data_IF_058109165402
#
_entry.id   IF_058109165402
#
_cell.length_a   1.000
_cell.length_b   1.000
_cell.length_c   1.000
_cell.angle_alpha   90.00
_cell.angle_beta   90.00
_cell.angle_gamma   90.00
#
_symmetry.space_group_name_H-M   'P 1'
#
loop_
_entity.id
_entity.type
_entity.pdbx_description
1 polymer ?
#
# COMPACT_ATOMS: atom_id res chain seq x y z
N UNK A 1 55.65 10.37 -11.48
CA UNK A 1 56.00 9.79 -13.21
C UNK A 1 55.41 8.64 -13.64
N UNK A 2 55.27 8.80 -14.84
CA UNK A 2 54.34 7.48 -15.97
C UNK A 2 52.78 8.38 -16.09
N UNK A 3 52.62 9.27 -16.93
CA UNK A 3 52.96 9.35 -18.30
C UNK A 3 51.77 8.98 -19.32
N UNK A 4 50.72 9.89 -19.47
CA UNK A 4 50.08 9.50 -20.76
C UNK A 4 50.22 9.05 -21.95
N UNK A 5 49.68 8.30 -22.64
CA UNK A 5 49.59 8.52 -24.24
C UNK A 5 48.19 8.08 -24.69
N UNK A 6 47.52 8.50 -24.81
CA UNK A 6 46.31 7.91 -25.87
C UNK A 6 46.29 7.44 -27.67
N UNK A 7 46.57 6.17 -28.02
CA UNK A 7 46.71 6.42 -29.66
C UNK A 7 45.44 5.40 -30.01
N UNK A 8 45.07 6.06 -30.89
CA UNK A 8 44.01 5.55 -31.91
C UNK A 8 43.86 4.38 -32.10
N UNK A 9 42.62 3.79 -32.55
CA UNK A 9 42.39 3.20 -33.41
C UNK A 9 40.77 1.79 -32.98
N UNK A 10 39.91 2.53 -33.25
CA UNK A 10 38.88 1.62 -33.52
C UNK A 10 38.22 1.64 -34.27
N UNK A 11 37.85 0.56 -35.33
CA UNK A 11 36.64 -0.21 -36.18
C UNK A 11 36.11 0.70 -36.95
N UNK A 12 35.87 -0.11 -38.17
CA UNK A 12 35.92 0.49 -39.50
C UNK A 12 34.29 0.50 -39.84
N UNK A 13 33.52 2.07 -39.61
CA UNK A 13 33.12 2.47 -40.31
C UNK A 13 32.06 1.93 -41.48
N UNK A 14 30.95 1.34 -41.17
CA UNK A 14 30.26 1.02 -42.83
C UNK A 14 29.70 2.73 -43.29
N UNK A 15 30.54 3.17 -44.40
CA UNK A 15 29.86 4.34 -44.96
C UNK A 15 28.56 4.23 -45.58
N UNK A 16 27.72 5.15 -44.80
CA UNK A 16 26.32 5.14 -44.92
C UNK A 16 26.57 6.49 -45.91
N UNK A 17 25.10 6.75 -46.92
CA UNK A 17 25.44 7.54 -48.06
C UNK A 17 25.10 8.68 -47.84
N UNK A 18 25.11 9.88 -47.82
CA UNK A 18 25.42 11.09 -47.39
C UNK A 18 23.62 11.52 -47.87
N UNK A 19 22.78 11.49 -46.14
CA UNK A 19 21.27 12.16 -46.34
C UNK A 19 21.61 13.40 -46.20
N UNK A 20 20.84 13.51 -48.29
CA UNK A 20 20.33 14.79 -48.59
C UNK A 20 19.60 15.16 -47.35
N UNK A 21 20.10 16.53 -46.63
CA UNK A 21 19.22 17.36 -46.01
C UNK A 21 18.19 17.91 -47.01
N UNK A 22 16.79 17.62 -46.69
CA UNK A 22 15.51 18.36 -47.33
C UNK A 22 15.64 20.04 -47.71
N UNK A 23 16.77 20.63 -48.13
CA UNK A 23 16.60 21.99 -48.28
C UNK A 23 14.90 22.59 -48.56
N UNK A 24 14.21 23.29 -48.03
CA UNK A 24 13.27 23.55 -48.17
C UNK A 24 13.17 24.96 -49.21
N UNK A 25 12.75 24.60 -49.89
CA UNK A 25 12.58 25.97 -51.55
C UNK A 25 11.31 26.46 -50.75
N UNK A 26 11.32 27.79 -50.27
CA UNK A 26 10.19 28.72 -50.42
C UNK A 26 9.68 28.64 -51.84
N UNK A 27 8.36 28.53 -52.43
CA UNK A 27 8.23 28.50 -53.65
C UNK A 27 7.61 30.26 -53.71
N UNK A 28 8.30 30.70 -54.77
CA UNK A 28 8.17 31.82 -55.38
C UNK A 28 6.65 32.17 -55.40
N UNK A 29 7.07 33.69 -55.28
CA UNK A 29 5.68 34.63 -55.12
C UNK A 29 5.25 35.30 -56.39
N UNK A 30 5.20 34.37 -57.23
CA UNK A 30 4.68 35.04 -58.20
C UNK A 30 3.74 34.33 -59.31
N UNK A 31 2.06 33.60 -59.18
CA UNK A 31 1.60 33.35 -59.70
C UNK A 31 0.16 33.07 -59.48
N UNK A 32 -0.42 34.30 -59.61
CA UNK A 32 -1.95 34.46 -59.18
C UNK A 32 -3.06 33.64 -59.61
N UNK A 33 -3.19 32.58 -58.61
CA UNK A 33 -4.06 31.87 -59.27
C UNK A 33 -5.30 32.30 -58.21
N UNK A 34 -5.80 33.19 -58.18
CA UNK A 34 -7.07 33.90 -57.29
C UNK A 34 -8.58 32.71 -57.10
N UNK A 35 -8.02 31.35 -56.55
CA UNK A 35 -8.95 30.79 -56.03
C UNK A 35 -8.72 31.10 -54.85
N UNK A 36 -9.90 31.71 -54.42
CA UNK A 36 -10.60 32.29 -53.08
C UNK A 36 -10.89 30.79 -53.04
N UNK A 37 -10.65 29.66 -52.98
CA UNK A 37 -11.18 28.42 -52.36
C UNK A 37 -11.51 29.27 -50.59
N UNK A 38 -13.08 29.86 -50.39
CA UNK A 38 -13.33 30.29 -49.18
C UNK A 38 -13.07 28.60 -48.23
N UNK A 39 -12.24 28.95 -47.00
CA UNK A 39 -12.04 28.31 -45.85
C UNK A 39 -13.04 29.15 -45.10
N UNK A 40 -14.44 29.20 -45.55
CA UNK A 40 -15.67 29.74 -44.81
C UNK A 40 -14.97 29.67 -43.78
N UNK A 41 -15.29 30.77 -42.81
CA UNK A 41 -15.16 30.82 -41.10
C UNK A 41 -16.46 29.90 -40.82
N UNK A 42 -15.49 28.81 -40.83
CA UNK A 42 -16.73 27.93 -39.55
C UNK A 42 -16.87 28.00 -38.24
N UNK A 43 -18.19 28.96 -38.10
CA UNK A 43 -18.24 29.26 -36.88
C UNK A 43 -18.86 28.27 -36.00
N UNK A 44 -18.50 28.53 -34.56
CA UNK A 44 -17.88 27.77 -33.55
C UNK A 44 -18.73 27.86 -32.69
N UNK A 45 -19.87 26.98 -32.04
CA UNK A 45 -20.99 27.21 -31.19
C UNK A 45 -20.16 26.38 -29.64
N UNK A 46 -20.90 26.76 -28.70
CA UNK A 46 -20.65 25.84 -27.52
C UNK A 46 -21.43 24.99 -27.52
N UNK A 47 -20.82 23.76 -27.00
CA UNK A 47 -21.46 22.47 -26.97
C UNK A 47 -21.95 22.68 -25.36
N UNK A 48 -23.59 22.62 -25.61
CA UNK A 48 -23.89 22.00 -24.06
C UNK A 48 -25.26 21.04 -23.62
N UNK A 49 -24.86 19.96 -24.39
CA UNK A 49 -25.55 19.08 -24.10
C UNK A 49 -24.19 18.17 -23.72
N UNK A 50 -24.83 17.11 -22.91
CA UNK A 50 -23.92 15.83 -22.28
C UNK A 50 -23.75 14.53 -23.50
N UNK A 51 -22.71 13.98 -23.52
CA UNK A 51 -22.38 12.84 -24.15
C UNK A 51 -22.16 11.88 -22.83
N UNK A 52 -22.80 10.64 -22.85
CA UNK A 52 -22.97 9.24 -22.02
C UNK A 52 -21.32 9.15 -21.91
N UNK A 53 -21.08 8.48 -21.17
CA UNK A 53 -22.22 8.72 -19.62
C UNK A 53 -22.46 9.70 -18.53
N UNK A 54 -22.00 11.12 -19.16
CA UNK A 54 -22.33 12.16 -18.50
C UNK A 54 -23.89 12.94 -18.46
N UNK A 55 -23.74 13.30 -17.29
CA UNK A 55 -25.34 13.87 -17.21
C UNK A 55 -25.27 14.86 -16.55
N UNK A 56 -26.08 16.16 -16.79
CA UNK A 56 -26.61 17.34 -15.78
C UNK A 56 -27.93 17.10 -14.76
N UNK A 57 -27.56 17.06 -13.58
CA UNK A 57 -28.72 16.47 -12.33
C UNK A 57 -29.06 17.51 -11.54
N UNK A 58 -30.42 17.36 -10.76
CA UNK A 58 -30.29 18.84 -10.01
C UNK A 58 -29.49 18.98 -8.93
N UNK A 59 -28.36 18.43 -8.68
CA UNK A 59 -27.51 18.96 -7.56
C UNK A 59 -26.28 19.09 -8.50
N UNK A 60 -26.22 18.75 -10.08
CA UNK A 60 -25.04 19.82 -10.52
C UNK A 60 -24.43 21.03 -10.70
N UNK A 61 -23.12 20.85 -10.19
CA UNK A 61 -22.23 22.30 -10.19
C UNK A 61 -22.63 22.89 -11.43
N UNK A 62 -21.54 22.05 -12.53
CA UNK A 62 -22.11 22.36 -13.18
C UNK A 62 -22.52 21.55 -14.76
N UNK A 63 -22.32 21.74 -15.91
CA UNK A 63 -23.08 20.77 -17.12
C UNK A 63 -22.07 19.48 -17.13
N UNK A 64 -23.05 18.64 -17.13
CA UNK A 64 -22.40 17.43 -17.58
C UNK A 64 -21.60 16.95 -16.21
N UNK A 65 -21.29 17.51 -15.24
CA UNK A 65 -20.56 16.35 -14.13
C UNK A 65 -20.45 15.63 -13.29
N UNK A 66 -21.89 14.90 -13.50
CA UNK A 66 -22.37 13.90 -12.92
C UNK A 66 -22.35 12.68 -13.83
N UNK A 67 -21.57 11.86 -13.47
CA UNK A 67 -21.15 9.94 -14.17
C UNK A 67 -21.99 8.92 -14.11
N UNK A 68 -23.07 8.91 -14.55
CA UNK A 68 -24.48 8.09 -14.16
C UNK A 68 -23.81 6.46 -14.53
N UNK A 69 -22.23 6.05 -14.74
CA UNK A 69 -22.16 4.79 -14.98
C UNK A 69 -21.25 4.18 -13.33
N UNK A 70 -20.96 5.03 -12.10
CA UNK A 70 -20.24 5.51 -11.24
C UNK A 70 -20.50 5.98 -9.94
N UNK A 71 -21.68 7.27 -9.95
CA UNK A 71 -22.62 7.74 -9.60
C UNK A 71 -23.31 7.35 -8.28
N UNK A 72 -22.85 6.64 -6.89
CA UNK A 72 -24.16 6.19 -6.53
C UNK A 72 -25.34 6.82 -6.40
N UNK A 73 -25.39 8.18 -6.39
CA UNK A 73 -26.38 9.13 -5.95
C UNK A 73 -27.35 10.00 -7.33
N UNK A 74 -26.58 8.91 -8.68
CA UNK A 74 -27.07 9.37 -9.54
C UNK A 74 -27.12 8.05 -10.69
N UNK A 75 -27.12 6.89 -10.20
CA UNK A 75 -26.79 5.41 -11.01
C UNK A 75 -27.83 5.32 -11.91
N UNK A 76 -27.09 5.32 -13.22
CA UNK A 76 -28.12 4.72 -14.81
C UNK A 76 -29.02 6.02 -15.29
N UNK A 77 -29.28 6.68 -14.07
CA UNK A 77 -30.30 7.90 -14.47
C UNK A 77 -29.79 8.84 -12.97
N UNK A 78 -30.39 10.19 -13.42
CA UNK A 78 -30.30 11.31 -12.34
C UNK A 78 -31.29 11.03 -11.02
N UNK A 79 -30.95 10.89 -10.00
CA UNK A 79 -31.56 10.98 -8.26
C UNK A 79 -31.67 9.34 -8.20
N UNK A 80 -31.20 8.31 -9.03
CA UNK A 80 -31.16 6.62 -8.84
C UNK A 80 -30.68 6.16 -8.12
N UNK A 81 -30.89 7.10 -6.88
CA UNK A 81 -29.40 6.33 -5.65
C UNK A 81 -29.36 5.13 -5.48
N UNK A 82 -28.44 4.50 -5.61
CA UNK A 82 -27.92 3.20 -4.86
C UNK A 82 -28.33 3.05 -3.16
N UNK A 83 -29.30 2.45 -3.02
CA UNK A 83 -29.82 2.35 -1.44
C UNK A 83 -29.96 0.77 -1.45
N UNK A 84 -29.63 -0.09 -0.06
CA UNK A 84 -29.77 -0.61 0.26
C UNK A 84 -29.84 -0.78 2.28
N UNK A 85 -30.11 -2.07 2.60
CA UNK A 85 -29.93 -2.31 3.96
C UNK A 85 -28.35 -1.50 4.32
N UNK A 86 -28.18 -0.72 5.20
CA UNK A 86 -26.54 -0.70 5.66
C UNK A 86 -26.48 -2.06 6.82
N UNK A 87 -26.35 -3.27 6.65
CA UNK A 87 -26.40 -4.26 7.59
C UNK A 87 -25.22 -4.80 7.46
N UNK A 88 -24.56 -5.21 8.97
CA UNK A 88 -23.17 -6.39 8.64
C UNK A 88 -22.51 -6.08 7.58
N UNK A 89 -21.30 -4.74 7.54
CA UNK A 89 -20.28 -4.57 6.53
C UNK A 89 -20.64 -4.62 5.05
N UNK A 90 -21.97 -4.13 4.27
CA UNK A 90 -22.56 -4.37 3.19
C UNK A 90 -22.05 -3.00 2.72
N UNK A 91 -22.15 -2.81 1.16
CA UNK A 91 -22.66 -1.54 0.77
C UNK A 91 -22.84 -1.55 -0.69
N UNK A 92 -24.04 -0.53 -1.33
CA UNK A 92 -24.41 -0.21 -2.38
C UNK A 92 -23.42 0.80 -3.12
N UNK A 93 -23.07 0.43 -4.10
CA UNK A 93 -21.95 0.70 -5.16
C UNK A 93 -22.95 0.95 -6.47
N UNK A 94 -22.83 1.84 -7.26
CA UNK A 94 -22.94 1.94 -9.00
C UNK A 94 -21.84 1.46 -9.28
N UNK A 95 -22.27 0.57 -10.63
CA UNK A 95 -21.04 -0.28 -11.34
C UNK A 95 -21.92 -0.69 -12.51
N UNK A 96 -21.07 0.35 -13.58
CA UNK A 96 -21.63 0.23 -15.05
C UNK A 96 -23.53 0.86 -14.97
N UNK A 97 -23.65 1.75 -14.18
CA UNK A 97 -25.22 2.47 -14.24
C UNK A 97 -26.09 1.45 -13.58
N UNK A 98 -25.35 0.25 -13.11
CA UNK A 98 -26.50 -0.88 -12.12
C UNK A 98 -26.36 -0.76 -10.47
N UNK A 99 -27.05 -0.60 -9.98
CA UNK A 99 -26.46 -0.82 -8.23
C UNK A 99 -26.33 -1.84 -8.22
N UNK A 100 -25.52 -2.22 -7.65
CA UNK A 100 -24.71 -3.75 -7.30
C UNK A 100 -24.06 -3.50 -5.75
N UNK A 101 -24.74 -4.77 -4.91
CA UNK A 101 -24.52 -5.28 -3.88
C UNK A 101 -22.97 -5.25 -3.13
N UNK A 102 -22.12 -5.13 -2.46
CA UNK A 102 -20.90 -5.43 -2.25
C UNK A 102 -20.60 -5.88 -0.84
N UNK A 103 -19.47 -6.07 -0.36
CA UNK A 103 -19.25 -6.73 1.17
C UNK A 103 -18.14 -5.35 1.91
N UNK A 104 -18.13 -4.42 1.99
CA UNK A 104 -17.40 -3.76 3.09
C UNK A 104 -16.47 -4.78 4.12
N UNK A 105 -15.52 -4.43 4.37
CA UNK A 105 -14.98 -4.52 5.68
C UNK A 105 -14.21 -6.13 5.00
N UNK A 106 -12.52 -6.20 5.23
CA UNK A 106 -11.72 -7.26 4.97
C UNK A 106 -12.48 -8.84 5.41
N UNK A 107 -12.43 -9.50 5.06
CA UNK A 107 -12.76 -10.94 5.48
C UNK A 107 -13.95 -11.12 5.93
N UNK A 108 -15.07 -10.66 5.49
CA UNK A 108 -16.66 -10.63 5.77
C UNK A 108 -17.00 -10.98 4.74
N UNK A 109 -18.38 -11.97 4.59
CA UNK A 109 -18.44 -12.26 3.30
C UNK A 109 -20.17 -12.64 4.02
N UNK A 110 -21.33 -12.40 2.85
CA UNK A 110 -22.83 -13.06 2.89
C UNK A 110 -22.49 -14.43 2.31
N UNK A 111 -22.87 -15.50 3.53
CA UNK A 111 -22.54 -16.38 3.02
C UNK A 111 -23.96 -17.68 3.28
N UNK A 112 -24.91 -16.66 3.88
CA UNK A 112 -26.66 -17.26 3.95
C UNK A 112 -26.81 -16.96 2.27
N UNK A 113 -26.77 -15.43 1.67
CA UNK A 113 -26.97 -15.25 0.09
C UNK A 113 -28.28 -13.79 0.57
N UNK A 114 -28.53 -13.46 2.17
CA UNK A 114 -29.39 -12.59 2.22
C UNK A 114 -28.57 -11.24 2.13
N UNK A 115 -28.71 -10.33 1.35
CA UNK A 115 -28.44 -8.69 1.35
C UNK A 115 -29.11 -7.76 1.92
N UNK A 116 -30.09 -8.60 3.47
CA UNK A 116 -31.01 -7.75 4.28
C UNK A 116 -29.83 -7.75 5.31
N UNK A 117 -29.29 -8.67 5.59
CA UNK A 117 -28.50 -8.81 6.69
C UNK A 117 -26.65 -8.49 6.47
N UNK A 118 -26.66 -8.51 5.07
CA UNK A 118 -25.72 -8.23 4.87
C UNK A 118 -24.41 -8.95 4.61
N UNK A 119 -22.86 -8.79 4.91
CA UNK A 119 -21.76 -9.54 5.21
C UNK A 119 -21.87 -9.75 6.54
N UNK A 120 -22.06 -10.59 7.45
CA UNK A 120 -21.98 -10.77 8.59
C UNK A 120 -21.38 -12.19 8.98
N UNK A 121 -21.17 -12.41 8.27
CA UNK A 121 -20.28 -13.79 8.22
C UNK A 121 -18.65 -12.99 8.01
N UNK A 122 -17.89 -13.86 9.22
CA UNK A 122 -16.27 -13.48 9.25
C UNK A 122 -15.68 -14.70 8.75
N UNK A 123 -15.15 -14.57 8.09
CA UNK A 123 -13.84 -15.60 6.95
C UNK A 123 -13.02 -15.74 7.89
N UNK A 124 -12.76 -14.83 8.20
CA UNK A 124 -11.02 -14.51 9.39
C UNK A 124 -11.16 -15.29 10.53
N UNK A 125 -11.81 -15.15 10.79
CA UNK A 125 -11.90 -15.69 12.30
C UNK A 125 -13.15 -16.74 12.59
N UNK A 126 -14.34 -17.19 12.26
CA UNK A 126 -15.03 -18.34 12.46
C UNK A 126 -14.58 -19.05 11.71
N UNK A 127 -14.62 -20.41 12.77
CA UNK A 127 -13.79 -21.89 12.53
C UNK A 127 -15.05 -22.14 11.86
N UNK A 128 -16.25 -22.43 11.03
CA UNK A 128 -17.33 -22.46 10.49
C UNK A 128 -17.16 -21.92 9.44
N UNK A 129 -16.36 -21.10 8.76
CA UNK A 129 -16.37 -20.09 7.75
C UNK A 129 -14.85 -20.17 7.43
N UNK A 130 -13.83 -20.70 7.45
CA UNK A 130 -12.22 -20.36 7.63
C UNK A 130 -11.84 -19.90 6.25
N UNK A 131 -11.49 -18.55 6.33
CA UNK A 131 -11.40 -18.31 4.21
C UNK A 131 -12.09 -18.39 3.10
N UNK A 132 -13.94 -18.79 3.58
CA UNK A 132 -14.56 -19.06 2.81
C UNK A 132 -15.75 -19.45 3.42
N UNK A 133 -16.66 -19.29 2.66
CA UNK A 133 -18.03 -19.55 3.54
C UNK A 133 -18.42 -21.23 3.36
N UNK A 134 -18.77 -21.85 4.61
CA UNK A 134 -18.99 -23.02 4.63
C UNK A 134 -17.46 -23.87 4.92
N UNK A 135 -16.35 -23.22 5.34
CA UNK A 135 -15.17 -24.05 5.28
C UNK A 135 -14.98 -24.19 6.83
N UNK A 136 -15.48 -25.30 7.18
CA UNK A 136 -15.07 -25.75 8.68
C UNK A 136 -13.62 -25.81 9.16
N UNK A 137 -12.87 -25.75 9.91
CA UNK A 137 -11.57 -26.09 10.64
C UNK A 137 -12.34 -27.57 11.26
N UNK A 138 -10.62 -28.33 11.12
CA UNK A 138 -10.68 -29.13 11.78
C UNK A 138 -10.85 -28.98 13.64
N UNK A 139 -11.61 -30.49 14.12
CA UNK A 139 -11.96 -30.31 15.79
C UNK A 139 -10.71 -29.74 16.50
N UNK A 140 -10.64 -29.32 17.00
CA UNK A 140 -9.34 -28.34 18.31
C UNK A 140 -8.79 -27.17 17.55
N UNK A 141 -9.15 -26.91 16.49
CA UNK A 141 -8.48 -25.79 15.27
C UNK A 141 -9.30 -25.26 15.44
N UNK A 142 -8.66 -23.27 15.41
CA UNK A 142 -8.91 -22.17 15.85
C UNK A 142 -8.64 -21.55 14.54
N UNK A 143 -9.82 -20.44 13.34
CA UNK A 143 -9.71 -19.59 12.29
C UNK A 143 -9.00 -18.27 12.99
N UNK A 144 -7.62 -18.31 12.25
CA UNK A 144 -7.11 -17.30 12.60
C UNK A 144 -6.84 -16.44 11.20
N UNK A 145 -6.96 -15.18 10.76
CA UNK A 145 -6.87 -14.73 9.29
C UNK A 145 -7.08 -15.83 8.26
N UNK A 146 -8.58 -16.54 8.51
CA UNK A 146 -8.73 -16.91 7.37
C UNK A 146 -8.20 -18.75 7.23
N UNK A 147 -7.23 -18.92 7.99
CA UNK A 147 -6.37 -20.25 8.20
C UNK A 147 -6.72 -20.80 9.56
N UNK A 148 -7.28 -22.17 9.12
CA UNK A 148 -7.04 -23.13 10.66
C UNK A 148 -5.85 -23.63 10.96
N UNK A 149 -5.64 -23.21 12.45
CA UNK A 149 -4.54 -23.40 13.04
C UNK A 149 -4.60 -24.08 13.98
N UNK A 150 -3.56 -24.78 14.23
CA UNK A 150 -3.56 -25.45 15.72
C UNK A 150 -3.01 -24.39 16.51
N UNK A 151 -3.61 -24.14 17.65
CA UNK A 151 -3.18 -23.36 18.68
C UNK A 151 -2.13 -23.68 19.61
N UNK A 152 -1.98 -24.92 20.17
CA UNK A 152 -0.52 -25.52 20.47
C UNK A 152 0.27 -25.40 19.45
N UNK A 153 0.35 -25.70 18.59
CA UNK A 153 1.65 -25.50 17.23
C UNK A 153 2.26 -23.96 17.30
N UNK A 154 1.36 -22.97 17.04
CA UNK A 154 1.67 -21.86 16.91
C UNK A 154 2.36 -21.39 18.20
N UNK A 155 1.94 -21.61 19.66
CA UNK A 155 2.16 -21.69 20.85
C UNK A 155 3.64 -21.88 20.70
N UNK A 156 4.28 -23.05 19.96
CA UNK A 156 5.22 -23.67 20.53
C UNK A 156 5.47 -24.65 21.43
N UNK A 157 4.36 -25.14 21.60
CA UNK A 157 3.63 -26.53 22.62
C UNK A 157 2.72 -27.64 21.80
N UNK A 158 3.81 -28.34 20.81
CA UNK A 158 3.25 -28.72 20.45
C UNK A 158 2.27 -30.75 20.92
N UNK A 159 2.78 -30.30 21.86
CA UNK A 159 2.17 -32.17 23.06
C UNK A 159 1.08 -31.43 23.61
N UNK A 160 0.24 -32.64 23.89
CA UNK A 160 -0.54 -32.21 24.88
C UNK A 160 -0.81 -33.29 26.10
N UNK A 161 -1.04 -32.50 27.39
CA UNK A 161 -0.78 -33.17 28.99
C UNK A 161 -2.18 -32.93 29.28
N UNK A 162 -2.79 -33.74 29.83
CA UNK A 162 -4.23 -33.22 30.11
C UNK A 162 -5.52 -32.20 29.69
N UNK A 163 -5.05 -32.23 28.51
CA UNK A 163 -6.16 -31.26 27.35
C UNK A 163 -5.52 -30.15 27.47
N UNK A 164 -4.29 -30.20 28.46
CA UNK A 164 -3.48 -28.35 27.51
C UNK A 164 -2.51 -28.47 27.04
N UNK A 165 -2.22 -27.35 26.45
CA UNK A 165 -0.60 -27.45 25.36
C UNK A 165 0.29 -27.06 25.95
N UNK A 166 1.29 -28.36 25.94
CA UNK A 166 3.09 -28.13 26.38
C UNK A 166 3.88 -28.09 25.17
N UNK A 167 4.86 -28.28 25.81
CA UNK A 167 6.36 -28.97 24.56
C UNK A 167 7.09 -29.67 25.55
N UNK A 168 6.66 -30.97 25.30
CA UNK A 168 7.86 -31.97 26.35
C UNK A 168 9.50 -32.04 25.76
N UNK A 169 9.65 -30.70 25.10
CA UNK A 169 11.16 -31.05 24.46
C UNK A 169 11.69 -29.76 25.28
N UNK A 170 10.78 -28.94 26.17
CA UNK A 170 11.26 -27.63 26.99
C UNK A 170 10.83 -27.42 28.36
N UNK A 171 9.23 -27.85 28.19
CA UNK A 171 8.48 -27.77 29.51
C UNK A 171 9.00 -28.53 30.70
N UNK A 172 10.04 -27.59 31.68
CA UNK A 172 10.63 -28.30 33.25
C UNK A 172 9.68 -29.44 33.87
N UNK A 173 8.23 -29.04 33.58
CA UNK A 173 6.67 -30.01 34.25
C UNK A 173 6.74 -31.08 33.89
N UNK A 174 6.83 -31.15 32.21
CA UNK A 174 6.27 -31.96 31.77
C UNK A 174 7.51 -32.74 30.58
N UNK A 175 8.68 -32.68 30.93
CA UNK A 175 9.67 -33.41 30.25
C UNK A 175 9.94 -34.56 29.50
N UNK A 176 9.76 -34.63 28.55
CA UNK A 176 9.85 -36.16 28.01
C UNK A 176 9.04 -36.93 27.76
N UNK A 177 8.09 -36.70 28.87
CA UNK A 177 6.18 -37.37 28.94
C UNK A 177 5.39 -36.20 30.22
N UNK A 178 3.87 -36.34 29.82
CA UNK A 178 3.51 -35.51 30.79
C UNK A 178 4.16 -36.24 32.48
N UNK A 179 3.61 -34.83 33.31
CA UNK A 179 3.88 -34.97 34.45
C UNK A 179 5.64 -35.43 35.18
N UNK A 180 6.42 -35.71 33.58
CA UNK A 180 7.96 -35.52 34.50
C UNK A 180 8.58 -34.14 34.46
N UNK A 181 8.55 -33.56 36.12
CA UNK A 181 8.94 -33.01 36.57
C UNK A 181 10.56 -32.68 36.82
N UNK A 182 11.45 -31.41 36.37
CA UNK A 182 12.71 -31.77 36.43
C UNK A 182 13.07 -30.84 38.13
N UNK A 183 13.90 -31.65 38.37
CA UNK A 183 14.73 -30.82 39.81
C UNK A 183 15.63 -29.77 39.35
N UNK A 184 15.17 -28.60 39.97
CA UNK A 184 15.85 -27.53 39.52
C UNK A 184 17.57 -27.19 39.85
N UNK A 185 17.62 -28.46 41.45
CA UNK A 185 18.89 -28.09 41.79
C UNK A 185 19.50 -30.00 41.77
N UNK A 186 19.12 -30.81 41.02
CA UNK A 186 19.43 -32.03 40.72
C UNK A 186 20.64 -32.88 41.80
N UNK A 187 20.56 -33.04 42.76
CA UNK A 187 21.70 -33.57 43.50
C UNK A 187 23.05 -34.35 43.26
N UNK A 188 22.36 -35.27 41.90
CA UNK A 188 23.35 -35.86 41.04
C UNK A 188 24.45 -34.98 39.99
N UNK A 189 24.15 -33.89 39.95
CA UNK A 189 25.09 -33.07 39.91
C UNK A 189 25.83 -31.89 39.87
N UNK A 190 26.69 -31.28 39.53
CA UNK A 190 27.80 -30.39 40.12
C UNK A 190 26.66 -29.24 40.28
N UNK A 191 26.73 -28.46 41.88
CA UNK A 191 26.61 -27.33 41.78
C UNK A 191 26.55 -26.35 40.84
N UNK A 192 25.32 -25.59 40.70
CA UNK A 192 25.59 -24.26 39.35
C UNK A 192 25.69 -23.43 39.79
N UNK A 193 26.22 -22.04 39.19
CA UNK A 193 25.98 -20.64 39.91
C UNK A 193 24.88 -20.18 40.14
N UNK A 194 24.27 -19.14 40.62
CA UNK A 194 23.38 -18.60 40.75
C UNK A 194 22.21 -17.91 40.03
N UNK A 195 22.80 -17.76 38.93
CA UNK A 195 21.96 -17.70 37.53
C UNK A 195 21.37 -18.64 37.04
N UNK A 196 21.74 -20.41 36.47
CA UNK A 196 21.68 -21.11 36.21
C UNK A 196 20.90 -22.15 37.28
N UNK A 197 19.87 -22.78 36.63
CA UNK A 197 19.33 -24.34 37.25
C UNK A 197 19.26 -24.90 35.93
N UNK A 198 19.02 -26.28 36.88
CA UNK A 198 18.57 -27.90 36.06
C UNK A 198 17.12 -27.60 35.03
N UNK A 199 16.98 -27.85 34.00
CA UNK A 199 15.67 -28.00 33.56
C UNK A 199 15.43 -28.74 32.26
N UNK A 200 14.19 -28.86 31.61
CA UNK A 200 14.03 -29.40 30.44
C UNK A 200 14.91 -29.12 29.18
N UNK A 201 15.53 -29.76 28.52
CA UNK A 201 16.53 -29.66 27.55
C UNK A 201 16.46 -31.02 26.29
N UNK A 202 15.57 -30.80 24.79
CA UNK A 202 15.45 -31.80 24.41
C UNK A 202 14.77 -33.08 25.06
N UNK A 203 13.86 -32.67 25.73
CA UNK A 203 12.84 -33.90 26.26
C UNK A 203 13.76 -34.91 27.71
N UNK A 204 14.82 -34.10 27.96
CA UNK A 204 16.02 -34.94 29.17
C UNK A 204 16.02 -33.77 30.39
N UNK A 205 15.65 -34.00 31.26
CA UNK A 205 15.76 -33.77 32.68
C UNK A 205 17.53 -33.31 33.02
N UNK A 206 17.68 -32.22 33.76
CA UNK A 206 18.72 -31.92 34.00
C UNK A 206 20.18 -31.50 33.50
N UNK A 207 19.65 -30.50 32.36
CA UNK A 207 20.37 -30.10 31.59
C UNK A 207 20.83 -28.18 32.09
N UNK A 208 21.48 -27.81 32.15
CA UNK A 208 21.84 -26.65 32.67
C UNK A 208 21.28 -25.52 31.44
N UNK A 209 20.36 -24.61 32.40
CA UNK A 209 19.90 -23.28 31.81
C UNK A 209 19.94 -21.65 32.76
N UNK A 210 19.76 -21.08 31.91
CA UNK A 210 19.88 -19.83 32.41
C UNK A 210 18.47 -19.19 33.19
N UNK A 211 18.60 -18.72 34.50
CA UNK A 211 17.60 -18.21 34.97
C UNK A 211 16.63 -16.87 34.58
N UNK A 212 17.53 -16.35 33.81
CA UNK A 212 16.91 -15.51 32.63
C UNK A 212 17.30 -15.85 31.25
N UNK A 213 15.40 -15.74 30.58
CA UNK A 213 15.60 -15.72 29.43
C UNK A 213 16.68 -15.21 27.83
N UNK A 214 16.60 -13.83 28.82
CA UNK A 214 17.46 -12.94 27.68
C UNK A 214 19.26 -13.24 28.28
N UNK A 215 19.55 -14.21 29.35
CA UNK A 215 20.86 -14.52 29.62
C UNK A 215 21.24 -15.94 28.86
N UNK A 216 22.50 -16.14 28.47
CA UNK A 216 23.09 -17.37 27.70
C UNK A 216 24.48 -17.52 27.91
N UNK A 217 24.73 -18.92 28.34
CA UNK A 217 26.23 -19.38 28.46
C UNK A 217 26.58 -19.83 27.17
N UNK A 218 27.46 -18.88 26.16
CA UNK A 218 28.27 -18.68 25.36
C UNK A 218 29.41 -19.22 25.31
N UNK A 219 29.87 -19.29 25.85
CA UNK A 219 31.15 -20.34 26.30
C UNK A 219 30.88 -22.07 26.30
N UNK A 220 29.69 -22.31 26.57
CA UNK A 220 29.39 -23.29 27.11
C UNK A 220 30.45 -24.06 28.51
N UNK A 221 30.47 -23.33 28.99
CA UNK A 221 30.88 -23.51 30.37
C UNK A 221 30.11 -23.06 32.14
N UNK A 222 29.39 -24.57 32.47
CA UNK A 222 28.65 -23.61 33.19
C UNK A 222 29.11 -23.50 34.57
N UNK A 223 30.66 -23.82 34.50
CA UNK A 223 30.60 -23.37 36.14
C UNK A 223 30.99 -21.76 36.24
N UNK A 224 30.74 -20.68 34.96
CA UNK A 224 30.96 -18.92 35.51
C UNK A 224 29.98 -18.60 35.20
N UNK A 225 28.68 -19.70 34.38
CA UNK A 225 27.07 -19.14 34.36
C UNK A 225 26.62 -18.72 32.85
N UNK A 226 26.07 -17.89 33.36
CA UNK A 226 25.25 -16.96 31.97
C UNK A 226 25.76 -15.30 32.07
N UNK A 227 26.85 -15.45 31.21
CA UNK A 227 27.24 -13.96 31.31
C UNK A 227 26.99 -13.27 30.27
N UNK A 228 26.82 -13.48 29.50
CA UNK A 228 26.36 -13.21 27.89
C UNK A 228 24.40 -12.40 27.65
N UNK A 229 24.50 -11.46 28.11
CA UNK A 229 23.07 -10.32 27.54
C UNK A 229 22.83 -10.97 26.12
N UNK A 230 21.43 -11.03 25.68
CA UNK A 230 20.97 -11.34 24.58
C UNK A 230 20.29 -10.12 24.87
N UNK A 231 20.15 -9.99 22.61
CA UNK A 231 18.98 -8.83 22.74
C UNK A 231 19.73 -7.46 22.93
N UNK A 232 21.08 -7.51 22.06
CA UNK A 232 21.92 -6.28 22.44
C UNK A 232 22.25 -6.74 20.97
N UNK A 233 23.07 -5.25 20.45
CA UNK A 233 24.00 -5.17 19.36
C UNK A 233 25.14 -6.23 19.13
N UNK A 234 25.51 -6.41 20.31
CA UNK A 234 26.63 -7.70 19.83
C UNK A 234 26.03 -8.96 20.15
N UNK A 235 25.09 -9.56 20.56
CA UNK A 235 24.17 -10.93 20.87
C UNK A 235 22.96 -10.55 20.34
N UNK A 236 22.73 -9.94 19.30
CA UNK A 236 21.00 -9.99 18.94
C UNK A 236 20.08 -11.17 18.73
N UNK A 237 20.32 -12.16 18.40
CA UNK A 237 19.30 -13.50 18.31
C UNK A 237 20.06 -13.94 19.51
N UNK A 238 21.19 -14.73 19.55
CA UNK A 238 22.40 -15.94 20.02
C UNK A 238 23.47 -15.10 20.17
N UNK A 239 24.39 -16.16 20.88
CA UNK A 239 25.82 -16.00 21.08
C UNK A 239 26.14 -16.12 20.14
N UNK A 240 27.30 -14.50 19.95
CA UNK A 240 28.16 -13.80 19.17
C UNK A 240 27.62 -13.43 17.59
N UNK A 241 26.00 -13.41 17.40
CA UNK A 241 25.43 -12.80 16.64
C UNK A 241 25.14 -11.31 16.98
N UNK A 242 26.56 -10.49 16.52
CA UNK A 242 26.94 -8.76 15.91
C UNK A 242 26.56 -8.71 15.20
N UNK A 243 25.32 -7.94 15.80
CA UNK A 243 24.95 -6.92 14.14
C UNK A 243 25.94 -5.86 13.69
N UNK A 244 26.07 -6.34 12.21
CA UNK A 244 26.93 -5.76 11.02
C UNK A 244 26.91 -3.58 11.17
N UNK A 245 28.29 -3.53 10.66
CA UNK A 245 28.04 -1.72 10.87
C UNK A 245 26.97 -1.15 10.00
N UNK A 246 25.77 -0.20 10.80
CA UNK A 246 24.74 0.45 9.98
C UNK A 246 23.30 -0.23 10.35
N UNK A 247 23.47 -1.71 10.72
CA UNK A 247 22.42 -2.74 11.61
C UNK A 247 22.33 -2.49 12.89
N UNK A 248 20.69 -2.65 13.52
CA UNK A 248 20.51 -2.57 14.64
C UNK A 248 19.89 -3.70 14.91
N UNK A 249 19.87 -4.56 16.32
CA UNK A 249 19.44 -5.88 16.74
C UNK A 249 17.48 -4.79 16.78
N UNK A 250 17.04 -5.97 16.50
CA UNK A 250 15.66 -5.66 16.34
C UNK A 250 14.83 -6.33 16.49
N UNK A 251 13.44 -6.13 17.14
CA UNK A 251 12.23 -7.58 17.63
C UNK A 251 10.84 -7.62 16.82
N UNK A 252 11.21 -8.41 15.80
CA UNK A 252 9.36 -8.91 14.83
C UNK A 252 9.51 -10.28 15.01
N UNK A 253 9.43 -10.90 16.43
CA UNK A 253 8.52 -12.49 16.76
C UNK A 253 10.35 -12.89 17.51
N UNK A 254 11.08 -12.88 16.52
CA UNK A 254 12.30 -13.08 16.28
C UNK A 254 13.06 -11.98 16.52
N UNK A 255 14.37 -12.18 17.32
CA UNK A 255 15.34 -11.11 17.33
C UNK A 255 16.35 -11.38 16.22
N UNK A 256 17.04 -9.67 15.51
CA UNK A 256 17.78 -9.92 14.10
C UNK A 256 17.89 -8.44 14.21
N UNK A 257 19.41 -8.68 13.54
CA UNK A 257 19.93 -7.22 12.97
C UNK A 257 19.32 -6.72 11.86
N UNK A 258 18.94 -5.83 11.88
CA UNK A 258 17.87 -4.90 10.92
C UNK A 258 18.14 -3.69 10.26
N UNK A 259 17.40 -3.12 9.44
CA UNK A 259 17.89 -1.92 8.32
C UNK A 259 18.98 -2.29 7.54
N UNK A 260 18.46 -1.87 6.40
CA UNK A 260 19.67 -2.11 5.02
C UNK A 260 20.46 -0.24 5.31
N UNK A 261 21.12 -0.98 4.62
CA UNK A 261 22.36 0.42 3.78
C UNK A 261 21.76 1.61 3.59
N UNK A 262 21.80 2.91 4.31
CA UNK A 262 21.11 4.12 4.01
C UNK A 262 20.06 4.29 5.03
N UNK A 263 19.35 3.08 5.24
CA UNK A 263 18.03 3.20 6.46
C UNK A 263 18.46 3.70 7.98
N UNK A 264 17.65 4.31 8.35
CA UNK A 264 17.81 5.14 10.05
C UNK A 264 16.81 4.19 10.59
N UNK A 265 17.08 3.70 11.94
CA UNK A 265 16.40 3.33 13.15
C UNK A 265 15.46 4.11 13.50
N UNK A 266 13.89 4.47 13.52
CA UNK A 266 13.33 5.55 13.66
C UNK A 266 12.52 4.84 15.27
N UNK A 267 13.03 3.75 15.88
CA UNK A 267 12.31 2.89 16.82
C UNK A 267 11.33 2.25 16.33
N UNK A 268 9.86 2.75 16.77
CA UNK A 268 8.57 2.23 16.99
C UNK A 268 8.18 1.60 15.25
N UNK A 269 8.56 2.53 14.55
CA UNK A 269 8.39 2.72 13.02
C UNK A 269 8.84 2.10 12.10
N UNK A 270 10.26 1.65 13.10
CA UNK A 270 11.24 0.75 12.04
C UNK A 270 12.40 1.13 11.44
N UNK A 271 13.12 0.97 10.45
CA UNK A 271 14.06 1.48 9.58
C UNK A 271 13.59 1.72 8.48
N UNK A 272 14.08 3.56 8.23
CA UNK A 272 12.94 3.98 7.16
C UNK A 272 14.65 4.54 6.08
N UNK A 273 13.83 4.70 5.01
CA UNK A 273 14.94 5.67 4.19
C UNK A 273 14.73 7.12 4.25
N UNK A 274 15.54 8.10 4.96
CA UNK A 274 15.11 9.74 4.49
C UNK A 274 15.01 10.32 4.05
N UNK A 275 15.96 9.74 2.97
CA UNK A 275 16.18 10.32 1.72
C UNK A 275 14.88 10.65 0.25
N UNK A 276 14.06 9.42 0.91
CA UNK A 276 12.86 9.66 -0.44
C UNK A 276 11.66 9.06 0.20
N UNK A 277 11.57 8.94 1.65
CA UNK A 277 10.28 8.51 2.65
C UNK A 277 9.65 9.68 2.66
N UNK A 278 8.40 10.20 2.15
CA UNK A 278 7.43 11.26 2.26
C UNK A 278 6.87 11.28 3.88
N UNK A 279 6.98 10.08 4.49
CA UNK A 279 6.71 9.87 6.26
C UNK A 279 7.94 10.42 7.00
N UNK A 280 8.96 10.15 6.33
CA UNK A 280 10.43 10.28 7.48
C UNK A 280 11.50 11.14 6.82
N UNK A 281 11.15 12.00 5.72
CA UNK A 281 11.68 13.21 4.67
C UNK A 281 12.90 13.82 5.71
N UNK A 282 14.16 13.82 5.66
CA UNK A 282 15.13 14.15 6.19
C UNK A 282 15.23 13.88 7.56
N UNK A 283 14.07 12.96 8.51
CA UNK A 283 14.36 12.69 9.61
C UNK A 283 13.37 12.19 10.02
N UNK A 284 13.48 11.09 11.24
CA UNK A 284 12.20 10.28 11.76
C UNK A 284 11.00 10.89 11.91
N UNK A 285 9.93 10.42 11.60
CA UNK A 285 8.54 10.96 11.74
C UNK A 285 8.74 12.83 11.11
N UNK A 286 9.22 12.98 9.92
CA UNK A 286 9.01 13.76 9.32
C UNK A 286 8.23 13.99 8.21
N UNK A 287 7.03 13.86 8.48
CA UNK A 287 6.43 13.86 7.23
C UNK A 287 6.14 15.00 6.70
N UNK A 288 6.12 14.95 5.35
CA UNK A 288 5.64 15.95 4.28
C UNK A 288 4.55 16.72 4.15
N UNK A 289 4.55 17.96 4.18
CA UNK A 289 3.08 18.89 4.21
C UNK A 289 2.49 17.89 3.03
N UNK A 290 1.14 18.35 2.67
CA UNK A 290 0.05 17.46 2.12
C UNK A 290 -0.38 16.21 2.04
N UNK A 291 0.56 15.67 3.39
CA UNK A 291 0.32 14.09 3.15
C UNK A 291 -0.99 13.94 3.41
N UNK A 292 -1.98 13.11 2.75
CA UNK A 292 -3.59 12.88 3.34
C UNK A 292 -4.21 13.65 2.79
N UNK A 293 -3.84 14.88 1.84
CA UNK A 293 -4.54 15.81 0.91
C UNK A 293 -5.43 15.10 -0.07
N UNK A 294 -6.78 15.73 -0.57
CA UNK A 294 -7.52 15.38 -1.82
C UNK A 294 -6.33 15.61 -2.56
N UNK A 295 -6.05 15.06 -3.46
CA UNK A 295 -5.59 15.05 -5.02
C UNK A 295 -4.10 14.95 -4.93
N UNK A 296 -3.69 15.38 -3.61
CA UNK A 296 -2.08 15.74 -3.65
C UNK A 296 -1.25 14.82 -3.28
N UNK A 297 0.04 14.73 -3.55
CA UNK A 297 0.97 13.59 -3.58
C UNK A 297 1.98 14.10 -3.13
N UNK A 298 2.83 13.61 -1.62
CA UNK A 298 4.35 14.12 -1.27
C UNK A 298 4.81 13.72 -1.89
N UNK A 299 6.13 14.21 -1.76
CA UNK A 299 7.40 13.86 -2.65
C UNK A 299 8.31 14.12 -1.54
N UNK A 300 8.91 12.77 -1.14
CA UNK A 300 10.53 13.78 -0.28
C UNK A 300 11.71 13.38 -1.35
N UNK A 301 12.47 13.87 -1.55
CA UNK A 301 14.38 13.98 -2.76
C UNK A 301 15.42 14.20 -1.41
N UNK A 302 15.97 13.50 -1.67
CA UNK A 302 17.45 14.01 -0.57
C UNK A 302 16.96 14.62 1.32
N UNK A 303 15.83 13.97 1.34
CA UNK A 303 15.72 14.47 2.53
C UNK A 303 14.93 15.97 2.64
N UNK A 304 14.32 16.20 1.57
CA UNK A 304 13.29 17.31 1.18
C UNK A 304 12.51 17.31 1.30
N UNK A 305 11.28 18.13 1.37
CA UNK A 305 10.17 17.47 1.16
C UNK A 305 9.40 18.52 -0.22
N UNK A 306 8.62 18.03 -1.00
CA UNK A 306 8.02 18.65 -2.23
C UNK A 306 6.57 17.77 -2.33
N UNK A 307 6.24 18.13 -3.40
CA UNK A 307 4.96 17.39 -3.92
C UNK A 307 4.09 17.92 -5.11
N UNK A 308 3.44 17.02 -5.89
CA UNK A 308 2.48 17.60 -7.10
C UNK A 308 0.89 16.84 -6.91
N UNK A 309 0.21 17.93 -7.49
CA UNK A 309 -0.97 17.87 -7.42
C UNK A 309 -0.95 16.22 -8.61
N UNK A 310 -1.93 15.37 -8.27
CA UNK A 310 -2.08 14.30 -9.03
C UNK A 310 -2.83 14.79 -10.65
N UNK A 311 -3.18 14.22 -11.53
CA UNK A 311 -3.27 14.27 -13.07
C UNK A 311 -4.35 14.85 -13.04
N UNK A 312 -4.49 16.08 -13.58
CA UNK A 312 -5.69 17.13 -14.06
C UNK A 312 -6.26 17.92 -12.62
N UNK A 313 -5.86 17.17 -11.65
CA UNK A 313 -6.23 18.51 -10.26
C UNK A 313 -4.63 19.16 -10.29
N UNK A 314 -5.48 20.69 -9.53
CA UNK A 314 -5.17 21.83 -9.45
C UNK A 314 -5.62 22.27 -8.25
N UNK A 315 -4.32 22.86 -7.33
CA UNK A 315 -4.27 24.20 -5.92
C UNK A 315 -4.95 25.69 -6.81
N UNK A 316 -6.16 25.49 -6.86
CA UNK A 316 -5.98 26.77 -7.54
C UNK A 316 -6.01 28.21 -6.79
N UNK A 317 -6.25 28.00 -5.34
CA UNK A 317 -6.32 28.91 -3.90
C UNK A 317 -5.24 29.38 -3.60
N UNK A 318 -4.06 28.40 -3.83
CA UNK A 318 -2.78 28.44 -3.58
C UNK A 318 -2.49 27.83 -2.09
N UNK A 319 -3.82 26.99 -1.22
CA UNK A 319 -3.61 26.83 0.12
C UNK A 319 -3.37 25.20 0.28
N UNK A 320 -1.63 25.13 0.36
CA UNK A 320 -1.43 23.78 0.69
C UNK A 320 -2.05 22.82 1.64
N UNK A 321 -2.96 23.73 2.27
CA UNK A 321 -3.46 22.93 3.64
C UNK A 321 -4.58 21.99 2.89
N UNK A 322 -5.05 22.46 2.20
CA UNK A 322 -6.45 21.52 1.77
C UNK A 322 -6.23 20.94 0.58
N UNK A 323 -4.94 20.75 -0.14
CA UNK A 323 -4.90 19.89 -0.78
C UNK A 323 -5.02 20.56 -2.96
N UNK A 324 -5.20 19.74 -3.71
CA UNK A 324 -5.49 20.05 -4.60
C UNK A 324 -7.40 19.85 -5.42
N UNK A 325 -7.63 20.68 -5.20
CA UNK A 325 -9.44 20.30 -5.20
C UNK A 325 -9.86 20.32 -6.01
N UNK A 326 -9.41 20.85 -7.29
CA UNK A 326 -9.82 21.23 -8.72
C UNK A 326 -9.77 20.21 -9.67
N UNK A 327 -10.69 19.50 -10.19
CA UNK A 327 -10.69 18.70 -10.82
C UNK A 327 -10.29 19.52 -12.45
N UNK A 328 -9.60 20.19 -13.39
CA UNK A 328 -9.54 20.93 -14.26
C UNK A 328 -9.62 20.47 -15.28
N UNK A 329 -10.42 18.83 -15.42
CA UNK A 329 -10.92 18.55 -16.67
C UNK A 329 -12.26 18.57 -16.83
N UNK A 330 -13.17 18.67 -15.76
CA UNK A 330 -14.67 18.93 -15.93
C UNK A 330 -15.09 20.23 -15.07
N UNK A 331 -14.36 20.96 -14.15
CA UNK A 331 -14.60 22.24 -13.66
C UNK A 331 -14.69 23.29 -14.41
N UNK A 332 -15.83 23.59 -14.83
CA UNK A 332 -16.37 24.77 -15.76
C UNK A 332 -15.22 25.98 -15.80
N UNK A 333 -14.62 26.20 -14.18
CA UNK A 333 -14.10 27.85 -14.02
C UNK A 333 -12.74 27.44 -14.25
N UNK A 334 -12.29 26.35 -13.86
CA UNK A 334 -10.69 25.85 -14.29
C UNK A 334 -10.48 25.05 -15.44
N UNK A 335 -11.47 25.07 -16.37
CA UNK A 335 -10.68 23.87 -17.15
C UNK A 335 -9.75 23.99 -18.02
N UNK A 336 -8.72 23.50 -17.65
CA UNK A 336 -7.35 22.28 -18.16
C UNK A 336 -6.33 23.72 -17.38
N UNK A 337 -6.94 24.72 -16.75
CA UNK A 337 -6.00 25.62 -15.67
C UNK A 337 -6.54 26.05 -15.07
N UNK A 338 -6.47 26.58 -14.11
CA UNK A 338 -6.92 27.51 -13.11
C UNK A 338 -6.93 28.86 -13.44
N UNK A 339 -8.47 29.33 -13.33
CA UNK A 339 -9.15 30.43 -13.76
C UNK A 339 -9.59 30.64 -15.16
N UNK A 340 -9.37 29.46 -16.37
CA UNK A 340 -9.58 28.85 -17.24
C UNK A 340 -11.19 28.83 -17.33
N UNK A 341 -11.95 29.74 -17.28
CA UNK A 341 -13.42 29.86 -17.37
C UNK A 341 -13.83 29.34 -18.91
N UNK A 342 -15.06 28.35 -19.15
CA UNK A 342 -15.83 28.15 -20.31
C UNK A 342 -16.66 29.51 -20.43
N UNK A 343 -17.71 29.58 -21.85
CA UNK A 343 -18.60 30.44 -21.46
C UNK A 343 -19.49 29.58 -20.92
N UNK A 344 -20.84 30.43 -20.71
CA UNK A 344 -21.85 30.34 -19.78
C UNK A 344 -22.78 29.12 -20.42
N UNK A 345 -22.78 28.37 -19.91
CA UNK A 345 -23.68 27.09 -20.23
C UNK A 345 -22.83 25.76 -20.84
N UNK A 346 -21.67 26.21 -21.31
CA UNK A 346 -20.33 25.28 -22.38
C UNK A 346 -19.83 24.11 -21.23
N UNK A 347 -20.00 22.89 -21.86
CA UNK A 347 -19.09 22.19 -21.32
C UNK A 347 -17.76 22.01 -21.27
N UNK A 348 -17.24 21.67 -20.37
CA UNK A 348 -15.59 21.78 -19.92
C UNK A 348 -15.69 20.12 -20.29
N UNK A 349 -14.90 19.54 -20.51
CA UNK A 349 -14.62 18.15 -20.95
C UNK A 349 -13.06 18.00 -21.35
N UNK A 350 -12.20 17.14 -20.88
CA UNK A 350 -10.84 16.87 -20.83
C UNK A 350 -10.49 18.21 -20.84
N UNK A 351 -10.43 18.84 -19.91
CA UNK A 351 -9.67 20.27 -19.63
C UNK A 351 -9.95 21.00 -20.77
N UNK A 352 -10.50 21.12 -21.53
CA UNK A 352 -11.32 22.12 -22.97
C UNK A 352 -12.87 22.64 -22.74
N UNK A 353 -12.66 23.93 -23.19
CA UNK A 353 -14.64 24.18 -23.38
C UNK A 353 -14.25 24.13 -24.75
N UNK A 354 -15.57 22.72 -24.79
CA UNK A 354 -16.37 22.22 -25.77
C UNK A 354 -17.06 23.17 -26.85
N UNK A 355 -16.99 23.07 -28.09
CA UNK A 355 -16.92 23.63 -29.28
C UNK A 355 -17.06 22.66 -30.88
N UNK A 356 -18.62 23.29 -31.09
CA UNK A 356 -19.37 22.51 -32.26
C UNK A 356 -19.12 23.47 -33.77
N UNK A 357 -19.54 22.79 -34.93
CA UNK A 357 -19.64 23.94 -35.96
C UNK A 357 -21.21 24.34 -35.38
N UNK A 358 -21.17 25.31 -35.81
CA UNK A 358 -22.96 26.40 -35.30
C UNK A 358 -23.91 25.26 -36.17
N UNK A 359 -23.43 24.70 -37.80
CA UNK A 359 -24.59 24.30 -38.53
C UNK A 359 -24.73 22.65 -38.51
N UNK A 360 -23.95 21.95 -37.73
CA UNK A 360 -23.82 20.76 -37.06
C UNK A 360 -25.03 20.82 -36.29
N UNK A 361 -26.27 20.69 -36.09
CA UNK A 361 -27.39 20.47 -35.37
C UNK A 361 -26.92 19.77 -33.95
N UNK A 362 -27.72 20.45 -33.15
CA UNK A 362 -27.22 19.74 -31.59
C UNK A 362 -26.61 18.36 -31.35
N UNK A 363 -25.83 18.46 -31.38
CA UNK A 363 -24.93 16.77 -31.35
C UNK A 363 -25.42 15.87 -30.60
N UNK A 364 -25.82 14.47 -30.52
CA UNK A 364 -27.04 13.60 -29.95
C UNK A 364 -27.40 14.00 -28.62
N UNK A 365 -28.18 14.51 -28.14
CA UNK A 365 -28.94 14.53 -27.22
C UNK A 365 -29.18 13.40 -26.33
N UNK A 366 -28.36 13.48 -25.17
CA UNK A 366 -28.46 12.52 -24.19
C UNK A 366 -30.13 13.22 -23.47
N UNK A 367 -31.29 12.54 -23.71
CA UNK A 367 -32.40 12.75 -22.67
C UNK A 367 -32.20 11.87 -21.34
#
# INVERSE_FOLDING_TARGET
MLASCVTSKIGTYWEDPPIETPTFELPDADSGDDDSGDAGEVMMCAVTTCSLPWATCDASRFPCDVNLQNDNENCGTCGNRCKGPSAGNSTWTCFEGDCAFSCTGIGFRNCDGDTENGCETSVRYDPKNCGACGRECPAGQECTEGTCYDPCIVANRPDTCNGECTNLKTDSSNCGTCGNKCDPKDPTKPALPSDMHYGCSQGTCGNAQCNSSTKRDCNNDVSDGCEVTLHTNDHCNDCNDKCPAGKTCMYNGVYYCGCADGETNCGVEGCKQLDDDPLHCGGCNRVCPGNGRPHFTPSCSLGVCGGACAEHYADCDGIVSNGCEVNTRVDNTNCGACGNACAKDQVCSEGRCLVTPCDAGPGPIAK
#
